data_IF_240099000627
#
_entry.id   IF_240099000627
#
_cell.length_a   1.000
_cell.length_b   1.000
_cell.length_c   1.000
_cell.angle_alpha   90.00
_cell.angle_beta   90.00
_cell.angle_gamma   90.00
#
_symmetry.space_group_name_H-M   'P 1'
#
loop_
_entity.id
_entity.type
_entity.pdbx_description
1 polymer ?
#
# COMPACT_ATOMS: atom_id res chain seq x y z
N UNK A 1 20.34 6.32 -19.53
CA UNK A 1 21.08 6.24 -18.22
C UNK A 1 20.62 7.89 -17.47
N UNK A 2 19.63 8.18 -16.81
CA UNK A 2 19.49 9.19 -16.39
C UNK A 2 19.32 8.46 -14.61
N UNK A 3 20.71 8.70 -14.25
CA UNK A 3 21.11 8.31 -12.85
C UNK A 3 20.51 9.28 -12.08
N UNK A 4 20.00 9.29 -10.90
CA UNK A 4 19.56 10.91 -9.81
C UNK A 4 20.82 11.13 -9.58
N UNK A 5 20.65 12.17 -9.73
CA UNK A 5 21.65 12.84 -9.44
C UNK A 5 22.00 13.87 -8.20
N UNK A 6 21.60 12.46 -7.08
CA UNK A 6 21.78 12.84 -6.08
C UNK A 6 22.70 12.26 -5.35
N UNK A 7 23.76 13.03 -4.44
CA UNK A 7 24.44 12.44 -3.27
C UNK A 7 24.15 11.95 -1.92
N UNK A 8 24.60 10.70 -1.86
CA UNK A 8 23.61 10.03 -1.01
C UNK A 8 24.66 10.07 0.14
N UNK A 9 24.64 11.10 1.34
CA UNK A 9 25.09 11.36 2.81
C UNK A 9 25.04 10.60 4.00
N UNK A 10 23.61 10.18 3.86
CA UNK A 10 23.00 9.83 5.35
C UNK A 10 22.09 8.40 5.10
N UNK A 11 21.96 7.78 5.75
CA UNK A 11 20.54 6.93 5.75
C UNK A 11 19.54 7.34 5.43
N UNK A 12 18.81 6.83 3.93
CA UNK A 12 18.09 7.22 3.25
C UNK A 12 16.64 6.30 3.11
N UNK A 13 15.74 6.92 3.61
CA UNK A 13 13.92 6.46 3.73
C UNK A 13 13.91 6.96 1.91
N UNK A 14 13.01 6.41 1.18
CA UNK A 14 11.89 6.56 0.44
C UNK A 14 10.32 6.09 0.37
N UNK A 15 9.75 7.71 0.60
CA UNK A 15 8.48 7.17 0.68
C UNK A 15 7.61 7.82 -0.66
N UNK A 16 7.08 6.86 -1.24
CA UNK A 16 6.58 6.79 -2.74
C UNK A 16 5.21 7.28 -2.74
N UNK A 17 4.51 7.15 -1.38
CA UNK A 17 2.67 7.37 -1.33
C UNK A 17 2.35 8.37 -1.13
N UNK A 18 1.39 8.78 -1.14
CA UNK A 18 0.49 10.20 -1.08
C UNK A 18 0.53 10.32 0.05
N UNK A 19 0.76 11.51 0.69
CA UNK A 19 0.54 12.42 1.69
C UNK A 19 -0.90 12.54 2.59
N UNK A 20 -1.33 12.02 3.74
CA UNK A 20 -2.71 12.77 4.49
C UNK A 20 -2.84 11.99 5.35
N UNK A 21 -4.31 12.44 6.05
CA UNK A 21 -4.04 11.47 7.33
C UNK A 21 -4.77 10.11 6.47
N UNK A 22 -5.32 9.66 6.05
CA UNK A 22 -5.83 7.85 5.67
C UNK A 22 -4.99 6.97 5.45
N UNK A 23 -3.63 7.98 5.80
CA UNK A 23 -1.96 6.95 5.26
C UNK A 23 -0.87 7.17 6.64
N UNK A 24 -1.94 8.20 7.71
CA UNK A 24 -1.09 8.23 8.74
C UNK A 24 0.56 9.03 8.65
N UNK A 25 0.48 9.86 7.77
CA UNK A 25 1.55 11.10 7.61
C UNK A 25 1.41 11.66 8.82
N UNK A 26 0.66 11.89 9.69
CA UNK A 26 0.69 12.74 11.06
C UNK A 26 1.05 11.95 11.68
N UNK A 27 0.94 10.57 12.23
CA UNK A 27 1.53 10.12 12.94
C UNK A 27 3.43 9.69 12.04
N UNK A 28 3.81 9.53 11.38
CA UNK A 28 4.86 9.79 10.85
C UNK A 28 5.77 10.84 11.13
N UNK A 29 4.91 12.13 11.46
CA UNK A 29 5.42 13.25 11.42
C UNK A 29 5.72 13.65 12.96
N UNK A 30 4.65 12.57 14.13
CA UNK A 30 4.57 12.97 15.08
C UNK A 30 5.37 11.96 15.96
N UNK A 31 6.03 10.59 15.22
CA UNK A 31 7.50 9.53 15.44
C UNK A 31 8.61 10.01 15.59
N UNK A 32 8.85 10.73 13.61
CA UNK A 32 10.11 11.50 13.42
C UNK A 32 10.56 12.73 14.57
N UNK A 33 9.96 13.37 14.89
CA UNK A 33 10.47 13.93 16.62
C UNK A 33 10.55 13.31 17.52
N UNK A 34 10.40 12.37 17.86
CA UNK A 34 11.11 11.16 18.77
C UNK A 34 11.86 10.52 18.40
N UNK A 35 12.59 10.30 17.03
CA UNK A 35 13.77 9.23 16.47
C UNK A 35 14.69 10.50 17.22
N UNK A 36 15.90 8.99 17.39
CA UNK A 36 17.25 9.24 17.80
C UNK A 36 18.82 9.59 17.03
N UNK A 37 18.06 8.47 15.68
CA UNK A 37 19.33 8.83 14.83
C UNK A 37 18.52 9.79 13.71
N UNK A 38 20.50 9.61 13.13
CA UNK A 38 20.42 10.94 12.00
C UNK A 38 19.83 10.33 10.54
N UNK A 39 18.66 10.57 9.71
CA UNK A 39 18.63 10.05 8.70
C UNK A 39 17.52 10.97 7.82
N UNK A 40 17.60 10.96 6.41
CA UNK A 40 16.70 11.43 5.61
C UNK A 40 15.70 11.14 5.15
N UNK A 41 14.45 11.52 4.62
CA UNK A 41 13.12 10.66 4.28
C UNK A 41 13.34 11.32 2.79
N UNK A 42 12.94 10.83 1.84
CA UNK A 42 12.58 11.47 0.13
C UNK A 42 11.22 11.20 0.26
N UNK A 43 10.50 12.13 0.39
CA UNK A 43 9.06 12.00 0.40
C UNK A 43 8.56 12.53 -0.70
N UNK A 44 7.70 11.78 -1.66
CA UNK A 44 6.76 12.47 -3.12
C UNK A 44 6.01 13.29 -2.44
N UNK A 45 5.94 14.32 -3.01
CA UNK A 45 4.87 15.94 -2.98
C UNK A 45 3.66 15.63 -3.55
N UNK A 46 3.45 15.07 -3.29
CA UNK A 46 1.37 14.11 -3.27
C UNK A 46 0.92 14.43 -2.72
N UNK A 47 -0.77 15.29 -2.81
CA UNK A 47 -1.27 15.22 -1.40
C UNK A 47 -2.63 14.77 -2.59
N UNK A 48 -3.96 15.06 -1.32
CA UNK A 48 -5.03 14.82 -2.14
C UNK A 48 -5.57 16.26 -1.74
N UNK A 49 -5.91 17.10 -2.80
CA UNK A 49 -6.69 18.25 -3.44
C UNK A 49 -7.85 18.21 -4.08
N UNK A 50 -8.78 17.47 -3.61
CA UNK A 50 -10.46 16.74 -4.14
C UNK A 50 -10.95 17.92 -3.63
N UNK A 51 -10.83 18.49 -2.06
CA UNK A 51 -11.79 19.57 -1.69
C UNK A 51 -10.84 20.27 -0.37
N UNK A 52 -12.22 21.07 0.34
CA UNK A 52 -11.11 22.26 0.61
C UNK A 52 -10.75 21.72 2.14
N UNK A 53 -11.41 20.34 2.63
CA UNK A 53 -10.44 19.63 3.76
C UNK A 53 -9.16 19.20 4.06
N UNK A 54 -9.16 18.35 2.77
CA UNK A 54 -7.78 17.66 2.26
C UNK A 54 -6.77 18.96 1.96
N UNK A 55 -7.04 19.71 1.18
CA UNK A 55 -6.68 21.34 1.64
C UNK A 55 -5.72 21.57 2.77
N UNK A 56 -6.88 21.35 3.96
CA UNK A 56 -6.67 21.91 5.18
C UNK A 56 -5.42 20.90 5.58
N UNK A 57 -6.08 19.45 5.07
CA UNK A 57 -5.18 18.72 5.77
C UNK A 57 -3.02 18.47 5.27
N UNK A 58 -3.26 19.16 4.16
CA UNK A 58 -2.09 19.61 3.12
C UNK A 58 -1.74 20.49 3.71
N UNK A 59 -1.73 21.75 4.03
CA UNK A 59 -1.23 23.22 4.55
C UNK A 59 -0.58 22.96 5.87
N UNK A 60 -1.89 22.19 6.74
CA UNK A 60 -1.27 21.55 7.87
C UNK A 60 0.06 20.55 7.90
N UNK A 61 0.20 19.74 7.28
CA UNK A 61 1.30 18.58 7.25
C UNK A 61 2.56 19.21 7.05
N UNK A 62 2.28 20.30 5.69
CA UNK A 62 3.45 21.39 5.35
C UNK A 62 3.77 21.93 6.26
N UNK A 63 3.07 22.60 7.22
CA UNK A 63 3.33 23.43 8.84
C UNK A 63 4.18 22.82 9.55
N UNK A 64 4.44 21.67 9.59
CA UNK A 64 4.53 20.47 10.53
C UNK A 64 5.46 20.15 9.93
N UNK A 65 6.16 20.12 8.92
CA UNK A 65 6.82 19.23 7.92
C UNK A 65 8.45 18.89 9.21
N UNK A 66 8.71 17.66 9.56
CA UNK A 66 9.51 17.22 9.72
C UNK A 66 11.18 17.62 9.35
N UNK A 67 12.11 18.23 9.69
CA UNK A 67 13.75 18.53 9.13
C UNK A 67 14.10 17.21 8.43
N UNK A 68 14.03 16.15 9.01
CA UNK A 68 14.54 15.27 8.09
C UNK A 68 13.46 14.86 6.82
N UNK A 69 12.44 15.10 6.35
CA UNK A 69 11.84 14.94 5.31
C UNK A 69 11.97 16.02 4.26
N UNK A 70 12.46 15.54 3.25
CA UNK A 70 13.00 16.17 1.99
C UNK A 70 11.70 15.83 0.97
N UNK A 71 11.27 17.11 0.24
CA UNK A 71 10.00 16.54 -0.51
C UNK A 71 10.68 16.94 -1.96
N UNK A 72 10.14 16.10 -2.98
CA UNK A 72 10.57 15.69 -4.01
C UNK A 72 9.31 15.42 -4.78
N UNK A 73 9.76 16.40 -6.01
CA UNK A 73 8.70 16.38 -7.36
C UNK A 73 8.09 14.48 -7.45
N UNK A 74 6.23 14.85 -7.81
CA UNK A 74 5.86 13.66 -8.52
C UNK A 74 6.85 13.21 -9.46
N UNK A 75 7.31 11.39 -9.72
CA UNK A 75 7.98 10.96 -10.15
C UNK A 75 7.52 10.03 -11.24
N UNK A 76 7.79 10.25 -12.75
CA UNK A 76 6.76 9.10 -13.21
C UNK A 76 7.51 7.69 -12.85
N UNK A 77 6.59 6.73 -13.02
CA UNK A 77 6.36 4.72 -13.07
C UNK A 77 7.68 4.39 -13.28
N UNK A 78 8.54 5.00 -14.33
CA UNK A 78 9.25 4.17 -14.99
C UNK A 78 10.65 4.28 -14.69
N UNK A 79 10.53 5.40 -13.66
CA UNK A 79 12.12 5.91 -12.51
C UNK A 79 11.58 5.62 -11.28
N UNK A 80 10.94 4.97 -10.97
CA UNK A 80 10.22 4.94 -9.84
C UNK A 80 11.52 3.34 -9.09
N UNK A 81 12.05 2.51 -9.99
CA UNK A 81 13.01 1.56 -9.75
C UNK A 81 14.19 2.73 -9.10
N UNK A 82 14.54 3.72 -9.85
CA UNK A 82 15.94 4.52 -9.06
C UNK A 82 15.59 5.20 -8.24
N UNK A 83 14.76 5.51 -7.62
CA UNK A 83 14.74 5.57 -6.26
C UNK A 83 14.42 4.81 -5.23
N UNK A 84 13.83 3.31 -5.23
CA UNK A 84 14.00 2.43 -4.86
C UNK A 84 15.32 2.13 -4.53
N UNK A 85 16.02 2.07 -5.77
CA UNK A 85 17.24 1.26 -5.90
C UNK A 85 18.43 2.16 -4.62
N UNK A 86 18.07 3.66 -5.16
CA UNK A 86 19.19 4.42 -4.19
C UNK A 86 18.67 4.85 -2.43
N UNK A 87 17.40 4.38 -2.46
CA UNK A 87 17.29 4.05 -1.11
C UNK A 87 17.44 3.27 0.13
N UNK A 88 18.09 2.92 1.22
CA UNK A 88 18.56 1.90 2.20
C UNK A 88 16.99 1.06 2.26
N UNK A 89 16.01 1.84 2.71
CA UNK A 89 14.88 1.60 3.00
C UNK A 89 13.41 2.33 2.75
N UNK A 90 12.23 1.67 2.88
CA UNK A 90 11.23 2.16 1.80
C UNK A 90 9.82 2.49 3.18
N UNK A 91 9.25 3.68 3.26
CA UNK A 91 8.46 3.77 4.12
C UNK A 91 6.90 3.78 3.28
N UNK A 92 6.05 3.07 3.87
CA UNK A 92 4.86 2.72 3.63
C UNK A 92 3.86 3.50 4.26
N UNK A 93 2.60 2.59 4.69
CA UNK A 93 1.71 3.62 5.41
C UNK A 93 1.85 3.33 6.85
N UNK A 94 1.00 4.66 7.47
CA UNK A 94 1.51 4.17 9.45
C UNK A 94 -0.11 3.97 9.38
N UNK A 95 -1.51 3.44 9.10
CA UNK A 95 -2.33 3.60 9.65
C UNK A 95 -3.96 2.98 8.89
N UNK A 96 -3.65 2.40 7.52
CA UNK A 96 -4.24 1.54 7.20
C UNK A 96 -4.38 -0.31 8.25
N UNK A 97 -2.77 -0.30 8.53
CA UNK A 97 -2.97 -2.08 9.29
C UNK A 97 -2.62 -3.27 8.24
N UNK A 98 -2.76 -2.81 6.68
CA UNK A 98 -2.16 -3.87 5.92
C UNK A 98 -1.09 -3.49 5.14
N UNK A 99 -0.73 -3.74 4.34
CA UNK A 99 0.44 -3.79 3.42
C UNK A 99 -0.24 -3.42 2.09
N UNK A 100 0.36 -2.74 1.01
CA UNK A 100 0.07 -1.78 -0.27
C UNK A 100 1.08 -1.99 -1.22
N UNK A 101 0.40 -1.37 -2.52
CA UNK A 101 1.42 -1.78 -3.63
C UNK A 101 3.24 -1.59 -3.80
N UNK A 102 3.20 -0.18 -2.90
CA UNK A 102 4.17 0.85 -2.51
C UNK A 102 5.36 -0.65 -1.45
N UNK A 103 4.84 -1.27 -0.46
CA UNK A 103 5.39 -2.25 0.58
C UNK A 103 5.80 -3.57 -0.42
N UNK A 104 4.96 -4.03 -0.98
CA UNK A 104 5.60 -5.01 -1.78
C UNK A 104 6.85 -4.68 -3.29
N UNK A 105 6.55 -3.70 -3.60
CA UNK A 105 7.21 -2.53 -4.77
C UNK A 105 8.80 -2.89 -4.00
N UNK A 106 8.81 -2.04 -2.75
CA UNK A 106 10.15 -1.34 -1.82
C UNK A 106 10.78 -2.96 -1.65
N UNK A 107 9.91 -4.48 -0.94
CA UNK A 107 10.56 -5.74 -1.05
C UNK A 107 11.29 -6.21 -2.41
N UNK A 108 10.26 -6.00 -3.35
CA UNK A 108 10.64 -6.87 -4.51
C UNK A 108 11.76 -5.89 -5.51
N UNK A 109 12.39 -4.79 -4.72
CA UNK A 109 13.89 -3.87 -5.06
C UNK A 109 14.63 -4.00 -4.10
N UNK A 110 14.32 -5.32 -2.94
CA UNK A 110 15.66 -5.97 -2.47
C UNK A 110 15.42 -4.72 -1.01
N UNK A 111 15.15 -4.05 -0.44
CA UNK A 111 14.55 -3.21 0.46
C UNK A 111 13.82 -3.22 1.55
N UNK A 112 14.02 -3.37 3.06
CA UNK A 112 13.31 -3.46 4.14
C UNK A 112 12.20 -2.40 4.14
N UNK A 113 11.13 -2.73 4.55
CA UNK A 113 9.88 -1.78 4.40
C UNK A 113 9.57 -1.49 5.92
N UNK A 114 9.36 -0.26 6.04
CA UNK A 114 8.44 0.05 7.34
C UNK A 114 7.03 0.71 6.84
N UNK A 115 6.47 -0.60 7.29
CA UNK A 115 4.79 -0.11 7.02
C UNK A 115 3.70 -0.69 7.96
N UNK A 116 2.80 0.21 8.48
CA UNK A 116 2.20 -0.67 9.95
C UNK A 116 0.90 -1.50 9.66
N UNK A 117 1.82 -2.65 10.54
CA UNK A 117 0.59 -4.05 10.05
C UNK A 117 0.10 -4.20 11.38
N UNK A 118 -1.37 -4.61 11.31
CA UNK A 118 -2.58 -4.68 12.14
C UNK A 118 -2.24 -6.13 12.84
N UNK A 119 -1.33 -6.49 14.21
CA UNK A 119 -1.57 -7.84 14.41
C UNK A 119 -2.46 -8.73 14.04
N UNK A 120 -4.06 -7.69 14.80
CA UNK A 120 -5.39 -8.58 14.79
C UNK A 120 -5.40 -9.00 13.28
N UNK A 121 -5.41 -8.66 11.94
CA UNK A 121 -5.44 -8.87 10.75
C UNK A 121 -4.83 -10.19 10.40
N UNK A 122 -5.43 -11.17 9.75
CA UNK A 122 -4.67 -12.22 9.36
C UNK A 122 -5.51 -12.61 7.87
N UNK A 123 -4.44 -12.78 7.41
CA UNK A 123 -4.23 -12.97 5.98
C UNK A 123 -4.14 -14.74 5.37
N UNK A 124 -5.28 -15.01 4.71
CA UNK A 124 -5.21 -16.21 4.14
C UNK A 124 -4.16 -16.22 3.10
N UNK A 125 -2.83 -17.22 3.32
CA UNK A 125 -1.93 -17.13 2.53
C UNK A 125 -1.23 -18.91 2.21
N UNK A 126 -2.01 -19.36 1.21
CA UNK A 126 -1.39 -20.95 0.78
C UNK A 126 -2.39 -21.91 2.01
N UNK A 127 -3.65 -21.66 2.24
CA UNK A 127 -4.52 -21.92 3.37
C UNK A 127 -4.31 -22.17 4.94
N UNK A 128 -3.68 -21.19 5.18
CA UNK A 128 -2.91 -20.67 6.62
C UNK A 128 -3.36 -19.57 6.99
N UNK A 129 -3.78 -19.08 8.28
CA UNK A 129 -4.10 -17.82 8.55
C UNK A 129 -2.31 -17.25 9.35
N UNK A 130 -1.96 -16.34 8.39
CA UNK A 130 -0.75 -15.50 8.80
C UNK A 130 -1.13 -14.53 9.14
N UNK A 131 0.09 -13.93 9.59
CA UNK A 131 -0.07 -12.18 10.32
C UNK A 131 0.97 -12.09 9.08
N UNK A 132 1.13 -10.63 9.35
CA UNK A 132 1.74 -9.88 7.92
C UNK A 132 2.98 -9.76 8.93
N UNK A 133 4.14 -10.08 7.89
CA UNK A 133 5.88 -9.62 8.64
C UNK A 133 6.33 -7.83 8.33
N UNK A 134 5.25 -7.35 7.94
CA UNK A 134 5.91 -5.85 8.11
C UNK A 134 5.25 -5.30 9.54
N UNK A 135 6.46 -4.57 9.81
CA UNK A 135 6.38 -3.57 11.26
C UNK A 135 6.35 -2.28 10.77
N UNK A 136 6.20 -1.27 12.32
CA UNK A 136 5.28 -1.86 13.06
C UNK A 136 3.96 -2.58 13.30
N UNK A 137 3.82 -3.37 14.50
CA UNK A 137 2.91 -3.84 14.51
C UNK A 137 1.39 -2.99 15.51
N UNK A 138 2.18 -1.96 15.88
CA UNK A 138 1.18 -0.69 16.74
C UNK A 138 1.95 0.49 15.64
N UNK A 139 0.62 1.74 15.52
CA UNK A 139 0.50 2.79 14.81
C UNK A 139 1.18 4.29 15.82
N UNK A 140 1.52 3.72 16.98
CA UNK A 140 1.68 4.68 17.92
C UNK A 140 2.91 5.23 17.49
N UNK A 141 3.22 6.38 17.24
CA UNK A 141 4.09 7.51 17.07
C UNK A 141 5.37 6.76 17.90
N UNK A 142 5.60 6.75 19.23
CA UNK A 142 6.65 5.90 19.52
C UNK A 142 7.09 4.44 19.52
N UNK A 143 6.36 3.91 19.14
CA UNK A 143 6.61 2.14 18.29
C UNK A 143 7.17 2.64 16.53
N UNK A 144 6.42 3.56 15.97
CA UNK A 144 6.96 3.84 15.00
C UNK A 144 8.63 4.33 15.03
N UNK A 145 8.63 5.11 15.40
CA UNK A 145 10.12 5.51 15.82
C UNK A 145 11.03 5.14 16.71
N UNK A 146 10.79 3.84 17.28
CA UNK A 146 11.81 2.75 17.45
C UNK A 146 11.83 2.12 16.27
N UNK A 147 10.96 1.57 15.68
CA UNK A 147 11.51 1.05 14.55
C UNK A 147 12.28 1.88 13.38
N UNK A 148 12.49 2.94 13.33
CA UNK A 148 12.91 3.80 12.37
C UNK A 148 14.21 3.50 12.95
N UNK A 149 14.43 3.86 14.24
CA UNK A 149 15.81 3.97 14.94
C UNK A 149 16.30 2.92 15.05
N UNK A 150 15.28 1.37 14.86
CA UNK A 150 16.18 -0.23 14.80
C UNK A 150 17.02 -0.30 13.40
N UNK A 151 16.07 0.57 12.56
CA UNK A 151 16.66 0.09 10.80
C UNK A 151 17.23 1.23 10.41
N UNK A 152 17.60 2.15 10.97
CA UNK A 152 19.14 3.33 11.03
C UNK A 152 20.30 2.36 11.53
N UNK A 153 20.30 1.97 12.80
CA UNK A 153 20.97 1.62 13.42
C UNK A 153 21.79 0.61 13.26
N UNK A 154 21.20 -0.46 13.22
CA UNK A 154 20.85 -2.03 13.08
C UNK A 154 21.44 -2.81 12.05
N UNK A 155 22.08 -3.11 10.84
CA UNK A 155 22.46 -3.94 9.91
C UNK A 155 21.88 -4.69 10.16
N UNK A 156 22.06 -5.82 11.18
CA UNK A 156 21.25 -7.12 11.66
C UNK A 156 20.41 -7.19 10.98
N UNK A 157 18.91 -6.23 12.61
CA UNK A 157 17.78 -5.61 11.72
C UNK A 157 17.05 -5.67 10.83
N UNK A 158 18.05 -4.59 9.89
CA UNK A 158 17.79 -4.54 8.59
C UNK A 158 17.52 -5.81 8.01
N UNK A 159 18.41 -6.57 7.99
CA UNK A 159 18.86 -7.69 6.93
C UNK A 159 17.61 -8.89 7.60
N UNK A 160 17.41 -9.02 8.86
CA UNK A 160 16.28 -9.84 9.55
C UNK A 160 14.97 -9.55 8.94
N UNK A 161 14.16 -8.06 9.06
CA UNK A 161 13.18 -7.56 8.66
C UNK A 161 12.88 -8.03 7.59
N UNK A 162 14.27 -7.46 6.63
CA UNK A 162 14.03 -8.17 5.02
C UNK A 162 13.12 -9.15 4.65
N UNK A 163 14.35 -10.15 5.20
CA UNK A 163 13.91 -11.85 4.73
C UNK A 163 12.62 -12.18 4.92
N UNK A 164 12.46 -11.61 6.76
CA UNK A 164 11.09 -12.14 6.95
C UNK A 164 10.13 -11.12 5.89
N UNK A 165 10.24 -10.29 5.37
CA UNK A 165 9.46 -9.66 4.33
C UNK A 165 9.14 -10.11 3.40
N UNK A 166 10.29 -10.61 2.95
CA UNK A 166 10.81 -11.34 1.38
C UNK A 166 9.99 -12.60 1.29
N UNK A 167 10.51 -13.31 2.38
CA UNK A 167 9.36 -15.06 2.44
C UNK A 167 7.65 -14.51 2.80
N UNK A 168 7.30 -13.13 3.65
CA UNK A 168 6.01 -13.30 3.24
C UNK A 168 5.25 -12.86 2.14
N UNK A 169 6.03 -11.73 1.10
CA UNK A 169 5.78 -11.60 -0.27
C UNK A 169 5.81 -12.45 -1.10
N UNK A 170 6.76 -13.45 -1.08
CA UNK A 170 7.01 -14.56 -1.80
C UNK A 170 5.79 -15.17 -2.03
N UNK A 171 5.11 -15.85 -0.40
CA UNK A 171 4.01 -16.67 -0.34
C UNK A 171 2.84 -16.19 -0.78
N UNK A 172 2.62 -14.46 -0.16
CA UNK A 172 1.85 -14.10 -0.86
C UNK A 172 0.98 -13.56 -2.42
N UNK A 173 2.34 -13.33 -3.17
CA UNK A 173 2.26 -13.80 -4.25
C UNK A 173 2.71 -14.28 -5.20
N UNK A 174 2.31 -16.07 -5.26
CA UNK A 174 2.89 -17.03 -5.13
C UNK A 174 1.60 -17.62 -6.76
N UNK A 175 2.43 -16.99 -7.71
CA UNK A 175 1.29 -16.71 -8.84
C UNK A 175 0.24 -18.81 -8.51
N UNK A 176 1.03 -19.51 -8.90
CA UNK A 176 0.11 -20.93 -8.82
C UNK A 176 -0.74 -21.05 -7.76
N UNK A 177 -0.44 -20.92 -6.68
CA UNK A 177 -1.44 -20.67 -5.16
C UNK A 177 -2.97 -20.21 -5.50
N UNK A 178 -2.62 -18.14 -5.91
CA UNK A 178 -3.62 -18.00 -6.58
C UNK A 178 -3.95 -18.17 -7.27
N UNK A 179 -3.69 -18.54 -8.53
CA UNK A 179 -4.70 -19.07 -9.20
C UNK A 179 -5.45 -20.24 -9.24
N UNK A 180 -4.76 -21.37 -8.41
CA UNK A 180 -5.66 -22.45 -7.88
C UNK A 180 -6.95 -22.09 -6.93
N UNK A 181 -6.53 -21.02 -6.05
CA UNK A 181 -7.39 -20.26 -5.25
C UNK A 181 -8.53 -19.81 -6.20
N UNK A 182 -8.43 -19.05 -7.39
CA UNK A 182 -9.12 -18.41 -8.20
C UNK A 182 -10.20 -19.32 -8.72
N UNK A 183 -9.63 -20.28 -9.23
CA UNK A 183 -10.49 -21.70 -9.83
C UNK A 183 -11.16 -22.01 -8.95
N UNK A 184 -10.63 -22.52 -7.38
CA UNK A 184 -11.78 -23.41 -6.45
C UNK A 184 -12.90 -22.54 -6.46
N UNK A 185 -12.68 -21.32 -6.39
CA UNK A 185 -13.21 -20.41 -5.95
C UNK A 185 -14.45 -19.65 -6.72
N UNK A 186 -14.09 -19.60 -8.13
CA UNK A 186 -15.13 -19.81 -9.45
C UNK A 186 -15.81 -21.59 -9.64
N UNK A 187 -15.55 -22.16 -9.50
CA UNK A 187 -16.03 -23.45 -9.30
C UNK A 187 -16.78 -23.45 -8.28
N UNK A 188 -17.05 -23.16 -7.44
CA UNK A 188 -17.30 -23.23 -6.01
C UNK A 188 -18.90 -22.16 -6.36
N UNK A 189 -18.58 -21.13 -6.72
CA UNK A 189 -19.35 -20.21 -7.13
C UNK A 189 -20.70 -20.56 -8.42
N UNK A 190 -19.88 -21.21 -9.23
CA UNK A 190 -20.55 -22.22 -10.55
C UNK A 190 -21.33 -22.73 -10.11
N UNK A 191 -21.48 -23.65 -9.16
CA UNK A 191 -21.84 -24.62 -8.46
C UNK A 191 -23.43 -24.44 -7.69
N UNK A 192 -23.10 -23.31 -7.10
CA UNK A 192 -23.72 -22.91 -6.23
C UNK A 192 -24.84 -21.96 -7.25
N UNK A 193 -24.31 -21.59 -8.07
CA UNK A 193 -25.22 -20.96 -9.24
C UNK A 193 -26.07 -21.90 -9.93
N UNK A 194 -25.57 -22.77 -10.12
CA UNK A 194 -26.27 -24.09 -10.91
C UNK A 194 -27.53 -24.44 -10.34
N UNK A 195 -27.44 -24.80 -8.71
CA UNK A 195 -28.05 -24.96 -7.42
C UNK A 195 -29.45 -24.25 -8.02
N UNK A 196 -28.92 -22.84 -8.12
CA UNK A 196 -29.60 -21.60 -7.62
C UNK A 196 -30.87 -21.46 -9.23
N UNK A 197 -30.36 -21.77 -10.10
CA UNK A 197 -30.72 -21.90 -11.55
C UNK A 197 -32.11 -23.16 -11.30
N UNK A 198 -31.52 -23.87 -10.86
CA UNK A 198 -32.43 -25.69 -11.55
C UNK A 198 -33.71 -25.14 -10.34
N UNK A 199 -33.84 -24.16 -9.28
CA UNK A 199 -34.72 -24.05 -8.43
C UNK A 199 -35.35 -23.11 -8.45
N UNK A 200 -35.29 -22.14 -9.39
CA UNK A 200 -35.67 -21.07 -9.91
C UNK A 200 -36.22 -20.96 -11.37
N UNK A 201 -37.72 -21.01 -11.64
CA UNK A 201 -38.61 -21.11 -13.02
C UNK A 201 -37.96 -19.31 -13.55
N UNK A 202 -37.58 -20.39 -14.84
CA UNK A 202 -37.06 -19.26 -15.83
C UNK A 202 -38.03 -17.96 -15.62
N UNK A 203 -36.71 -17.31 -15.11
CA UNK A 203 -36.48 -15.73 -15.41
C UNK A 203 -35.65 -15.31 -16.46
N UNK A 204 -35.42 -15.42 -17.81
CA UNK A 204 -34.06 -15.46 -18.79
C UNK A 204 -33.32 -14.71 -18.66
N UNK A 205 -32.17 -14.94 -19.20
CA UNK A 205 -30.91 -14.19 -19.09
C UNK A 205 -31.00 -12.79 -19.49
N UNK A 206 -31.32 -12.22 -20.32
CA UNK A 206 -32.17 -11.15 -20.68
C UNK A 206 -32.38 -10.42 -19.98
N UNK A 207 -33.98 -11.17 -18.90
CA UNK A 207 -34.44 -10.48 -18.15
C UNK A 207 -33.83 -10.19 -16.64
N UNK A 208 -32.68 -10.94 -16.87
CA UNK A 208 -31.72 -10.61 -15.10
C UNK A 208 -30.69 -9.97 -15.94
N UNK A 209 -30.21 -9.83 -17.16
CA UNK A 209 -29.42 -8.79 -17.54
C UNK A 209 -29.72 -6.95 -17.49
N UNK A 210 -31.09 -7.49 -17.93
CA UNK A 210 -31.96 -5.60 -18.18
C UNK A 210 -32.36 -5.66 -16.17
N UNK A 211 -32.96 -6.62 -15.29
CA UNK A 211 -32.73 -5.89 -13.54
C UNK A 211 -31.54 -5.67 -13.05
N UNK A 212 -30.24 -6.11 -13.95
CA UNK A 212 -29.10 -5.63 -13.00
C UNK A 212 -28.81 -4.34 -13.79
N UNK A 213 -29.12 -4.31 -14.95
CA UNK A 213 -28.65 -3.12 -16.05
C UNK A 213 -29.23 -1.94 -14.90
N UNK A 214 -30.74 -2.07 -14.75
CA UNK A 214 -31.29 -1.19 -14.57
C UNK A 214 -31.15 -0.61 -12.43
N UNK A 215 -30.74 -1.85 -11.90
CA UNK A 215 -30.17 -1.74 -10.22
C UNK A 215 -28.88 -0.62 -10.47
N UNK A 216 -27.97 -0.94 -11.49
CA UNK A 216 -26.98 -0.04 -11.41
C UNK A 216 -26.58 1.30 -12.13
N UNK A 217 -27.16 2.42 -11.51
CA UNK A 217 -27.15 3.78 -11.91
C UNK A 217 -25.76 4.65 -12.47
N UNK A 218 -25.04 3.63 -12.08
CA UNK A 218 -23.56 4.40 -12.49
C UNK A 218 -23.25 3.67 -14.03
N UNK A 219 -23.92 2.72 -14.53
CA UNK A 219 -24.09 2.06 -15.86
C UNK A 219 -24.39 2.49 -16.81
N UNK A 220 -25.92 3.14 -16.01
CA UNK A 220 -26.88 4.24 -17.26
C UNK A 220 -26.37 6.06 -17.71
N UNK A 221 -25.38 6.59 -16.53
CA UNK A 221 -24.61 7.56 -16.87
C UNK A 221 -23.92 7.27 -18.07
N UNK A 222 -22.69 6.36 -17.90
CA UNK A 222 -22.26 5.78 -18.97
C UNK A 222 -22.71 5.31 -20.32
N UNK A 223 -23.48 4.55 -20.30
CA UNK A 223 -24.28 4.51 -21.81
C UNK A 223 -25.05 5.64 -22.36
N UNK A 224 -25.55 6.35 -21.18
CA UNK A 224 -26.28 7.54 -21.79
C UNK A 224 -25.17 8.61 -22.72
N UNK A 225 -23.89 8.73 -21.93
CA UNK A 225 -22.44 9.78 -22.25
C UNK A 225 -22.35 9.00 -23.98
N UNK A 226 -22.58 7.28 -24.28
CA UNK A 226 -21.81 6.83 -25.38
C UNK A 226 -22.84 7.06 -26.41
N UNK A 227 -24.21 7.13 -26.42
CA UNK A 227 -25.46 7.16 -27.33
C UNK A 227 -25.66 8.93 -28.09
N UNK A 228 -25.34 9.87 -27.30
CA UNK A 228 -24.80 11.56 -27.36
C UNK A 228 -23.37 11.91 -28.06
N UNK A 229 -22.94 11.02 -28.61
CA UNK A 229 -21.81 10.76 -29.00
C UNK A 229 -21.84 10.05 -30.58
#
# INVERSE_FOLDING_TARGET
NNKINMQKTKFTFFSPQRMGIPKGTDLLWKALKLCKTDFEILQVNWFDESNDEELKIKEQLLNELPSQVKLIPMIQRKKMPEYYSFSDAIIGNMRIGTWELVDLEGVMCGKPVLSYSDSNHKLLIKGNYTKSSFLPHSNKPEDIAKIIDEIVSSKEFRDELFENERKFVSNSTDKEWISNWWDELFETFSQKYENIHKNSSSISIKMRMGLFLIGNRFYWKKIKKLIKN
#
